data_IF_320888117203
#
_entry.id   IF_320888117203
#
_cell.length_a   1.000
_cell.length_b   1.000
_cell.length_c   1.000
_cell.angle_alpha   90.00
_cell.angle_beta   90.00
_cell.angle_gamma   90.00
#
_symmetry.space_group_name_H-M   'P 1'
#
loop_
_entity.id
_entity.type
_entity.pdbx_description
1 polymer ?
#
# COMPACT_ATOMS: atom_id res chain seq x y z
N UNK A 1 -1.51 -32.88 -12.52
CA UNK A 1 -0.88 -32.06 -13.22
C UNK A 1 -2.10 -30.57 -12.88
N UNK A 2 -1.42 -29.15 -12.76
CA UNK A 2 -2.30 -27.58 -12.40
C UNK A 2 -2.86 -27.59 -13.86
N UNK A 3 -4.55 -27.42 -13.72
CA UNK A 3 -5.09 -26.87 -14.98
C UNK A 3 -4.45 -25.36 -15.09
N UNK A 4 -4.62 -25.14 -16.12
CA UNK A 4 -4.47 -23.60 -16.69
C UNK A 4 -5.63 -22.91 -17.53
N UNK A 5 -5.64 -21.34 -17.39
CA UNK A 5 -7.13 -21.09 -18.45
C UNK A 5 -6.36 -20.00 -19.58
N UNK A 6 -6.27 -20.42 -20.63
CA UNK A 6 -5.41 -19.45 -21.67
C UNK A 6 -6.74 -18.51 -22.03
N UNK A 7 -6.28 -17.24 -22.34
CA UNK A 7 -6.60 -15.84 -22.29
C UNK A 7 -6.09 -15.32 -23.44
N UNK A 8 -6.22 -14.57 -24.39
CA UNK A 8 -5.40 -13.76 -24.89
C UNK A 8 -5.73 -12.30 -23.99
N UNK A 9 -4.28 -11.75 -24.01
CA UNK A 9 -4.23 -10.70 -23.45
C UNK A 9 -3.04 -9.34 -24.13
N UNK A 10 -3.81 -8.25 -24.45
CA UNK A 10 -3.11 -7.52 -25.83
C UNK A 10 -2.76 -8.60 -26.94
N UNK A 11 -1.05 -7.98 -27.50
CA UNK A 11 -0.58 -8.96 -28.41
C UNK A 11 -0.28 -10.53 -28.12
N UNK A 12 -0.36 -10.95 -26.80
CA UNK A 12 -0.30 -12.17 -26.13
C UNK A 12 -1.24 -12.90 -25.49
N UNK A 13 -0.40 -14.08 -24.90
CA UNK A 13 -1.51 -14.99 -23.79
C UNK A 13 -1.20 -14.71 -22.33
N UNK A 14 -2.22 -14.92 -21.90
CA UNK A 14 -1.92 -15.03 -20.23
C UNK A 14 -2.67 -16.28 -19.92
N UNK A 15 -1.74 -16.84 -19.31
CA UNK A 15 -1.87 -18.47 -18.47
C UNK A 15 -2.81 -18.02 -17.12
N UNK A 16 -3.86 -18.28 -16.77
CA UNK A 16 -4.10 -18.25 -15.30
C UNK A 16 -4.16 -19.76 -14.55
N UNK A 17 -3.26 -19.94 -13.55
CA UNK A 17 -3.06 -21.15 -12.77
C UNK A 17 -5.03 -21.30 -12.19
N UNK A 18 -5.68 -22.30 -12.22
CA UNK A 18 -6.95 -22.69 -11.63
C UNK A 18 -6.40 -23.43 -10.63
N UNK A 19 -7.02 -23.04 -9.46
CA UNK A 19 -7.18 -23.81 -8.03
C UNK A 19 -7.49 -25.22 -7.86
N UNK A 20 -7.31 -26.48 -7.11
CA UNK A 20 -8.02 -27.30 -7.03
C UNK A 20 -9.75 -27.34 -6.44
N UNK A 21 -9.93 -28.32 -6.47
CA UNK A 21 -11.26 -28.54 -5.45
C UNK A 21 -11.47 -28.44 -4.27
N UNK A 22 -10.25 -28.86 -3.77
CA UNK A 22 -9.66 -28.69 -2.25
C UNK A 22 -8.81 -27.16 -1.87
N UNK A 23 -8.64 -26.43 -2.46
CA UNK A 23 -8.10 -25.18 -2.31
C UNK A 23 -9.33 -24.14 -2.38
N UNK A 24 -10.97 -24.34 -2.89
CA UNK A 24 -11.59 -23.59 -2.54
C UNK A 24 -12.70 -23.75 -1.60
N UNK A 25 -12.80 -22.69 -0.82
CA UNK A 25 -13.67 -22.78 0.29
C UNK A 25 -15.28 -22.79 -0.18
N UNK A 26 -16.35 -23.53 0.37
CA UNK A 26 -17.85 -22.55 0.62
C UNK A 26 -17.86 -21.37 1.52
N UNK A 27 -18.30 -20.82 0.06
CA UNK A 27 -18.80 -19.01 0.75
C UNK A 27 -19.26 -18.84 1.90
N UNK A 28 -19.81 -19.76 2.08
CA UNK A 28 -21.43 -19.90 2.67
C UNK A 28 -20.57 -20.27 4.75
N UNK A 29 -19.99 -21.29 4.13
CA UNK A 29 -19.48 -22.05 5.81
C UNK A 29 -18.11 -20.77 5.80
N UNK A 30 -17.20 -20.22 5.11
CA UNK A 30 -16.41 -19.12 5.63
C UNK A 30 -17.00 -18.05 6.31
N UNK A 31 -18.43 -17.56 5.88
CA UNK A 31 -18.73 -16.54 5.86
C UNK A 31 -20.00 -16.80 7.10
N UNK A 32 -20.21 -17.96 7.70
CA UNK A 32 -21.13 -18.26 8.54
C UNK A 32 -21.64 -17.93 10.17
N UNK A 33 -19.81 -17.50 10.90
CA UNK A 33 -20.07 -16.59 11.82
C UNK A 33 -20.11 -15.28 11.60
N UNK A 34 -19.77 -14.64 10.12
CA UNK A 34 -19.84 -13.17 10.03
C UNK A 34 -21.42 -12.77 10.53
N UNK A 35 -21.41 -11.46 11.01
CA UNK A 35 -23.45 -11.16 11.47
C UNK A 35 -23.69 -10.41 10.55
N UNK A 36 -24.90 -10.31 10.16
CA UNK A 36 -25.08 -9.33 8.58
C UNK A 36 -25.38 -8.15 9.20
N UNK A 37 -24.56 -6.98 9.20
CA UNK A 37 -24.62 -5.85 9.36
C UNK A 37 -25.42 -4.69 8.69
N UNK A 38 -26.21 -4.26 9.18
CA UNK A 38 -26.97 -2.83 8.38
C UNK A 38 -25.98 -1.58 8.22
N UNK A 39 -25.23 -1.26 7.19
CA UNK A 39 -24.63 -0.10 7.61
C UNK A 39 -25.54 0.96 6.95
N UNK A 40 -24.91 1.91 8.29
CA UNK A 40 -25.47 3.68 8.33
C UNK A 40 -25.05 4.49 6.98
N UNK A 41 -26.15 5.14 6.58
CA UNK A 41 -25.44 5.77 5.52
C UNK A 41 -24.98 7.01 5.99
N UNK A 42 -24.44 7.43 7.36
CA UNK A 42 -23.18 8.41 7.20
C UNK A 42 -22.18 7.82 7.25
N UNK A 43 -22.21 6.59 7.81
CA UNK A 43 -20.76 5.52 7.57
C UNK A 43 -20.14 5.58 6.12
N UNK A 44 -21.18 5.22 5.25
CA UNK A 44 -21.10 5.21 3.62
C UNK A 44 -20.50 6.12 3.20
N UNK A 45 -21.06 7.08 3.75
CA UNK A 45 -20.97 8.58 2.75
C UNK A 45 -19.49 9.24 3.35
N UNK A 46 -19.10 8.57 4.86
CA UNK A 46 -17.60 8.76 5.31
C UNK A 46 -16.85 8.22 4.43
N UNK A 47 -16.85 6.68 4.08
CA UNK A 47 -16.02 6.17 3.51
C UNK A 47 -15.59 6.01 2.18
N UNK A 48 -17.03 6.91 1.03
CA UNK A 48 -16.96 7.08 -0.41
C UNK A 48 -15.36 8.34 -0.23
N UNK A 49 -15.69 9.31 1.00
CA UNK A 49 -15.22 10.58 1.01
C UNK A 49 -13.99 10.24 1.09
N UNK A 50 -13.38 9.00 2.25
CA UNK A 50 -12.46 8.79 2.85
C UNK A 50 -11.34 7.97 0.96
N UNK A 51 -12.37 7.38 0.67
CA UNK A 51 -11.76 6.95 -0.84
C UNK A 51 -11.72 7.55 -1.78
N UNK A 52 -12.19 8.66 -1.99
CA UNK A 52 -12.04 9.97 -2.93
C UNK A 52 -10.77 10.76 -2.64
N UNK A 53 -10.54 11.38 -1.27
CA UNK A 53 -9.34 11.53 -0.86
C UNK A 53 -8.38 11.00 -1.24
N UNK A 54 -8.29 10.01 -1.11
CA UNK A 54 -6.86 9.02 -0.70
C UNK A 54 -6.80 8.06 -2.09
N UNK A 55 -7.70 8.67 -2.86
CA UNK A 55 -7.56 7.91 -4.52
C UNK A 55 -6.33 8.11 -5.37
N UNK A 56 -5.66 7.61 -5.84
CA UNK A 56 -4.31 7.54 -6.42
C UNK A 56 -3.85 6.66 -7.29
N UNK A 57 -3.02 6.78 -8.37
CA UNK A 57 -2.69 6.30 -9.62
C UNK A 57 -2.03 4.92 -8.81
N UNK A 58 -1.62 3.96 -9.18
CA UNK A 58 -1.13 2.61 -8.82
C UNK A 58 -0.01 2.54 -9.27
N UNK A 59 1.42 2.57 -8.98
CA UNK A 59 2.66 2.00 -9.39
C UNK A 59 3.22 0.92 -8.42
N UNK A 60 3.30 0.09 -8.89
CA UNK A 60 4.01 -1.21 -8.51
C UNK A 60 5.06 -1.35 -7.70
N UNK A 61 5.86 -0.32 -8.92
CA UNK A 61 7.78 0.01 -8.63
C UNK A 61 7.56 1.27 -7.45
N UNK A 62 6.61 1.74 -6.86
CA UNK A 62 6.71 2.33 -5.66
C UNK A 62 6.89 1.66 -4.14
N UNK A 63 6.24 0.28 -4.36
CA UNK A 63 6.02 -0.60 -3.56
C UNK A 63 7.49 -0.82 -3.28
N UNK A 64 8.39 -0.66 -1.78
CA UNK A 64 9.52 -1.44 -1.40
C UNK A 64 9.27 -2.48 -0.71
N UNK A 65 9.62 -3.50 -0.79
CA UNK A 65 9.70 -4.95 0.13
C UNK A 65 10.54 -4.60 0.97
N UNK A 66 10.03 -4.66 2.33
CA UNK A 66 10.13 -4.18 3.56
C UNK A 66 11.14 -5.43 4.00
N UNK A 67 10.03 -6.64 4.20
CA UNK A 67 10.97 -7.89 4.79
C UNK A 67 12.58 -7.95 3.66
N UNK A 68 12.82 -7.93 2.52
CA UNK A 68 13.51 -7.88 2.13
C UNK A 68 14.78 -6.89 2.30
N UNK A 69 14.12 -5.99 2.33
CA UNK A 69 15.09 -5.01 2.74
C UNK A 69 15.81 -5.01 4.91
N UNK A 70 14.99 -5.10 5.30
CA UNK A 70 15.44 -5.05 6.57
C UNK A 70 16.06 -6.93 7.02
N UNK A 71 15.53 -7.72 6.16
CA UNK A 71 16.75 -8.87 6.53
C UNK A 71 18.11 -8.46 5.68
N UNK A 72 18.10 -7.73 4.43
CA UNK A 72 19.57 -7.51 4.30
C UNK A 72 20.12 -6.39 5.08
N UNK A 73 19.82 -5.53 5.93
CA UNK A 73 20.37 -4.75 6.93
C UNK A 73 20.52 -5.68 8.32
N UNK A 74 19.63 -6.48 8.42
CA UNK A 74 20.46 -7.35 9.89
C UNK A 74 21.11 -8.61 9.22
N UNK A 75 21.86 -9.02 8.28
CA UNK A 75 22.44 -9.96 7.65
C UNK A 75 23.80 -8.48 7.86
N UNK A 76 24.03 -7.49 7.46
CA UNK A 76 24.63 -6.64 7.31
C UNK A 76 25.35 -6.42 8.94
N UNK A 77 24.33 -5.97 9.63
CA UNK A 77 24.27 -6.09 11.52
C UNK A 77 25.10 -7.21 12.01
N UNK A 78 24.74 -8.13 11.27
CA UNK A 78 25.55 -9.76 11.59
C UNK A 78 27.01 -9.62 11.79
N UNK A 79 27.12 -9.53 10.33
CA UNK A 79 28.64 -9.56 9.42
C UNK A 79 29.29 -8.28 10.22
N UNK A 80 29.00 -7.66 10.87
CA UNK A 80 29.86 -6.13 11.64
C UNK A 80 29.63 -6.25 12.93
N UNK A 81 28.93 -7.57 13.52
CA UNK A 81 29.34 -7.74 14.98
C UNK A 81 28.15 -6.97 15.64
N UNK A 82 27.40 -6.21 15.19
CA UNK A 82 26.48 -5.32 15.90
C UNK A 82 25.55 -5.79 16.60
N UNK A 83 24.93 -4.92 17.74
CA UNK A 83 24.23 -5.74 18.43
C UNK A 83 22.70 -5.06 17.78
N UNK A 84 21.58 -6.05 17.72
CA UNK A 84 20.38 -6.13 16.64
C UNK A 84 19.43 -5.78 17.83
N UNK A 85 18.88 -4.52 17.60
CA UNK A 85 17.52 -3.99 18.65
C UNK A 85 16.28 -5.00 18.36
N UNK A 86 15.76 -5.19 19.27
CA UNK A 86 14.07 -5.56 18.96
C UNK A 86 13.37 -4.44 18.45
N UNK A 87 12.23 -5.14 17.47
CA UNK A 87 11.49 -4.00 17.06
C UNK A 87 10.48 -3.35 17.70
N UNK A 88 9.98 -2.41 17.79
CA UNK A 88 9.32 -1.49 18.86
C UNK A 88 8.21 -1.43 18.53
N UNK A 89 7.29 -2.66 19.77
CA UNK A 89 5.59 -2.65 19.48
C UNK A 89 4.85 -1.30 19.11
N UNK A 90 4.13 -1.26 18.43
CA UNK A 90 2.96 -0.48 18.59
C UNK A 90 2.64 -0.31 19.09
N UNK A 91 2.10 0.85 19.66
CA UNK A 91 0.99 1.16 20.68
C UNK A 91 0.17 1.10 19.99
N UNK A 92 -0.92 0.35 20.91
CA UNK A 92 -2.50 0.17 20.84
C UNK A 92 -3.49 1.65 21.29
N UNK A 93 -3.68 1.79 20.04
CA UNK A 93 -5.07 3.08 20.38
C UNK A 93 -6.31 1.99 20.78
N UNK A 94 -7.11 2.87 21.72
CA UNK A 94 -7.96 2.88 22.45
C UNK A 94 -8.85 3.09 21.99
N UNK A 95 -10.06 2.59 20.82
CA UNK A 95 -10.67 3.08 19.99
C UNK A 95 -11.85 3.18 20.58
N UNK A 96 -12.80 3.98 21.40
CA UNK A 96 -14.27 3.91 21.91
C UNK A 96 -15.07 3.97 21.06
N UNK A 97 -14.92 5.17 19.94
CA UNK A 97 -15.99 5.33 19.54
C UNK A 97 -14.95 5.14 17.69
N UNK A 98 -15.53 3.94 16.77
CA UNK A 98 -14.89 4.45 15.58
C UNK A 98 -15.37 5.49 14.16
N UNK A 99 -16.33 6.02 14.20
CA UNK A 99 -17.19 7.06 13.50
C UNK A 99 -16.42 8.21 14.04
N UNK A 100 -16.30 8.87 15.28
CA UNK A 100 -15.56 9.90 15.45
C UNK A 100 -13.75 9.67 15.47
N UNK A 101 -13.15 8.31 15.79
CA UNK A 101 -12.05 8.50 15.57
C UNK A 101 -11.75 8.32 14.46
N UNK A 102 -12.65 8.07 12.93
CA UNK A 102 -12.27 8.15 11.79
C UNK A 102 -12.57 9.34 11.40
N UNK A 103 -13.34 10.11 11.92
CA UNK A 103 -13.66 11.69 11.27
C UNK A 103 -12.03 12.29 12.13
N UNK A 104 -11.83 12.15 12.78
CA UNK A 104 -10.44 12.62 13.91
C UNK A 104 -9.24 12.25 12.82
N UNK A 105 -9.18 11.16 12.15
CA UNK A 105 -7.89 10.55 11.67
C UNK A 105 -8.01 11.02 9.91
N UNK A 106 -9.07 11.26 9.09
CA UNK A 106 -8.93 11.59 8.64
C UNK A 106 -9.34 13.73 8.44
N UNK A 107 -9.73 13.80 9.43
CA UNK A 107 -8.88 15.55 9.43
C UNK A 107 -7.65 15.63 9.88
N UNK A 108 -6.78 14.85 10.42
CA UNK A 108 -5.35 15.05 10.75
C UNK A 108 -4.31 14.63 8.84
N UNK A 109 -5.17 13.64 8.68
CA UNK A 109 -4.47 13.63 7.25
C UNK A 109 -4.21 14.71 6.12
N UNK A 110 -5.72 15.29 6.56
CA UNK A 110 -5.42 16.77 5.22
C UNK A 110 -4.61 17.91 6.28
N UNK A 111 -4.44 18.14 7.49
CA UNK A 111 -3.76 19.00 7.79
C UNK A 111 -2.51 18.29 7.60
N UNK A 112 -1.73 17.13 7.67
CA UNK A 112 -0.33 16.96 6.92
C UNK A 112 -0.55 16.46 5.58
N UNK A 113 -1.11 16.60 4.71
CA UNK A 113 -1.28 17.06 3.57
C UNK A 113 -0.71 18.36 2.88
N UNK A 114 -1.07 19.14 3.56
CA UNK A 114 -1.02 20.73 3.05
C UNK A 114 0.13 21.42 3.93
N UNK A 115 0.56 20.88 4.93
CA UNK A 115 2.09 20.88 5.26
C UNK A 115 2.78 20.21 4.91
N UNK A 116 3.11 19.03 3.82
CA UNK A 116 4.11 18.67 3.41
C UNK A 116 3.42 19.39 1.60
N UNK A 117 2.66 19.80 0.78
CA UNK A 117 2.89 20.81 -0.06
C UNK A 117 3.21 22.06 0.21
N UNK A 118 3.20 22.76 1.00
CA UNK A 118 3.74 23.78 1.74
C UNK A 118 5.25 23.72 1.98
N UNK A 119 5.93 22.80 2.03
CA UNK A 119 7.56 22.58 2.39
C UNK A 119 7.82 22.04 1.06
N UNK A 120 7.42 21.32 -0.04
CA UNK A 120 7.90 21.30 -1.18
C UNK A 120 8.37 22.15 -2.37
N UNK A 121 6.69 23.04 -2.11
CA UNK A 121 7.07 25.02 -2.70
C UNK A 121 7.94 25.88 -2.19
N UNK A 122 8.81 25.14 -1.02
CA UNK A 122 9.93 25.97 -0.50
C UNK A 122 11.77 25.85 -0.65
N UNK A 123 11.54 24.60 -1.62
CA UNK A 123 12.91 24.26 -2.28
C UNK A 123 12.97 24.37 -3.66
N UNK A 124 14.72 26.09 -3.88
CA UNK A 124 14.87 25.92 -4.93
C UNK A 124 15.06 25.22 -6.04
N UNK A 125 14.46 24.71 -6.84
CA UNK A 125 14.49 24.29 -8.37
C UNK A 125 15.72 24.34 -9.46
N UNK A 126 16.91 23.58 -8.72
CA UNK A 126 18.20 23.85 -9.49
C UNK A 126 18.33 23.63 -10.58
N UNK A 127 18.45 24.27 -11.54
CA UNK A 127 17.83 24.61 -13.41
C UNK A 127 19.52 23.60 -13.65
N UNK A 128 19.25 22.37 -14.15
CA UNK A 128 20.45 21.21 -15.24
C UNK A 128 20.38 22.10 -16.57
N UNK A 129 21.40 22.74 -16.46
CA UNK A 129 22.14 23.41 -17.66
C UNK A 129 22.75 22.30 -18.42
N UNK A 130 22.10 22.22 -20.41
CA UNK A 130 22.09 21.02 -20.97
C UNK A 130 23.39 21.68 -21.90
N UNK A 131 24.69 20.98 -21.44
CA UNK A 131 26.01 21.13 -21.93
C UNK A 131 25.89 20.10 -23.54
N UNK A 132 25.65 20.58 -24.17
CA UNK A 132 26.25 20.41 -26.25
C UNK A 132 27.31 20.01 -26.10
N UNK A 133 28.08 19.42 -27.16
CA UNK A 133 28.80 18.66 -27.96
C UNK A 133 29.51 17.35 -27.78
N UNK A 134 30.37 16.44 -28.41
CA UNK A 134 30.76 16.18 -29.82
C UNK A 134 30.24 15.55 -30.47
N UNK A 135 30.50 15.35 -31.75
CA UNK A 135 30.70 14.19 -32.68
C UNK A 135 31.95 13.81 -33.05
N UNK A 136 32.30 12.73 -33.34
CA UNK A 136 33.32 12.44 -34.11
C UNK A 136 33.11 10.67 -35.16
N UNK A 137 32.94 10.62 -35.87
CA UNK A 137 33.83 10.33 -36.81
C UNK A 137 34.36 8.88 -36.81
#
# INVERSE_FOLDING_TARGET
ARTVLISAYGDGLLATTLNFDYEVRSAQEAFDEVPEVKIQGEMLQLAKHIIDTKRRDFDPSTFEDRYEAALAEFVKAKLEGKPIAPPRKAREAKVVNLLEALRESAALSERNDKTAAKKRAAQPRRTRTAATRRKAS
#
